data_IF_856277123056
#
_entry.id   IF_856277123056
#
_cell.length_a   1.000
_cell.length_b   1.000
_cell.length_c   1.000
_cell.angle_alpha   90.00
_cell.angle_beta   90.00
_cell.angle_gamma   90.00
#
_symmetry.space_group_name_H-M   'P 1'
#
loop_
_entity.id
_entity.type
_entity.pdbx_description
1 polymer ?
#
# COMPACT_ATOMS: atom_id res chain seq x y z
N UNK A 1 -5.46 -22.31 9.44
CA UNK A 1 -3.99 -21.95 10.82
C UNK A 1 -2.53 -21.43 10.02
N UNK A 2 -2.09 -20.53 10.13
CA UNK A 2 -0.82 -20.50 9.71
C UNK A 2 -0.12 -20.92 10.51
N UNK A 3 0.96 -21.68 9.93
CA UNK A 3 2.12 -22.23 10.79
C UNK A 3 3.17 -21.56 11.50
N UNK A 4 4.20 -21.97 12.56
CA UNK A 4 4.58 -21.18 13.04
C UNK A 4 6.08 -20.85 12.03
N UNK A 5 6.15 -21.64 11.30
CA UNK A 5 7.16 -21.35 10.07
C UNK A 5 6.47 -20.15 8.92
N UNK A 6 5.46 -20.48 8.84
CA UNK A 6 4.91 -19.16 7.77
C UNK A 6 4.61 -17.95 8.96
N UNK A 7 4.51 -18.13 9.94
CA UNK A 7 4.09 -16.90 10.54
C UNK A 7 5.96 -16.54 10.63
N UNK A 8 6.99 -17.12 11.04
CA UNK A 8 8.38 -16.42 11.35
C UNK A 8 8.13 -15.80 9.60
N UNK A 9 8.34 -16.46 8.61
CA UNK A 9 8.67 -16.06 7.19
C UNK A 9 7.95 -14.76 6.61
N UNK A 10 6.76 -14.69 7.10
CA UNK A 10 5.60 -13.23 7.28
C UNK A 10 6.38 -12.10 8.19
N UNK A 11 6.64 -12.55 9.16
CA UNK A 11 7.52 -11.61 10.07
C UNK A 11 8.78 -10.89 9.40
N UNK A 12 9.57 -11.75 8.48
CA UNK A 12 10.84 -11.32 8.11
C UNK A 12 10.34 -10.49 6.49
N UNK A 13 9.21 -11.05 6.14
CA UNK A 13 9.03 -9.91 4.56
C UNK A 13 8.71 -8.86 5.25
N UNK A 14 7.90 -8.51 6.16
CA UNK A 14 7.28 -7.13 7.09
C UNK A 14 8.82 -6.64 7.64
N UNK A 15 9.74 -7.34 7.89
CA UNK A 15 11.19 -6.33 8.37
C UNK A 15 11.89 -6.15 7.20
N UNK A 16 12.09 -7.14 6.26
CA UNK A 16 12.43 -6.53 4.42
C UNK A 16 12.05 -5.59 4.31
N UNK A 17 10.51 -5.36 3.98
CA UNK A 17 10.18 -4.47 3.36
C UNK A 17 10.12 -3.00 4.05
N UNK A 18 9.74 -3.04 5.55
CA UNK A 18 10.49 -1.84 6.36
C UNK A 18 11.66 -1.27 6.42
N UNK A 19 12.83 -1.90 6.08
CA UNK A 19 14.16 -1.37 6.02
C UNK A 19 14.38 -0.79 4.24
N UNK A 20 13.83 -2.04 3.32
CA UNK A 20 13.82 -1.70 1.61
C UNK A 20 12.96 -0.48 1.00
N UNK A 21 12.11 -0.39 2.06
CA UNK A 21 11.08 1.04 1.65
C UNK A 21 10.99 1.37 0.48
N UNK A 22 10.47 0.48 -0.28
CA UNK A 22 10.16 0.13 -1.85
C UNK A 22 9.05 1.52 -2.36
N UNK A 23 9.48 2.44 -3.55
CA UNK A 23 8.83 3.23 -3.39
C UNK A 23 8.89 4.52 -2.67
N UNK A 24 9.76 4.53 -1.69
CA UNK A 24 9.66 5.58 -0.93
C UNK A 24 10.78 6.40 -1.22
N UNK A 25 10.16 7.96 -1.62
CA UNK A 25 11.13 9.16 -1.13
C UNK A 25 11.45 10.08 -0.62
N UNK A 26 12.68 10.73 -0.36
CA UNK A 26 13.05 11.54 0.74
C UNK A 26 11.48 12.46 0.48
N UNK A 27 11.52 13.42 -0.53
CA UNK A 27 10.91 14.59 -0.82
C UNK A 27 9.60 13.95 -1.67
N UNK A 28 8.36 14.35 -1.84
CA UNK A 28 7.48 14.97 -3.30
C UNK A 28 7.46 16.09 -3.58
N UNK A 29 8.21 16.26 -4.86
CA UNK A 29 7.91 17.54 -5.64
C UNK A 29 6.50 17.80 -5.96
N UNK A 30 5.91 19.07 -6.00
CA UNK A 30 4.87 19.84 -6.54
C UNK A 30 4.25 18.52 -7.90
N UNK A 31 3.37 18.27 -7.87
CA UNK A 31 2.40 16.98 -8.66
C UNK A 31 2.71 17.76 -10.34
N UNK A 32 2.98 19.38 -10.26
CA UNK A 32 3.02 19.69 -11.80
C UNK A 32 4.43 19.76 -11.88
N UNK A 33 5.39 19.61 -10.84
CA UNK A 33 6.89 19.25 -11.15
C UNK A 33 7.22 18.32 -11.61
N UNK A 34 6.40 17.05 -11.35
CA UNK A 34 6.92 16.21 -11.76
C UNK A 34 7.57 15.95 -13.24
N UNK A 35 8.75 16.42 -13.80
CA UNK A 35 8.65 16.47 -15.17
C UNK A 35 8.67 15.21 -15.96
N UNK A 36 9.14 13.95 -15.21
CA UNK A 36 8.91 12.43 -15.86
C UNK A 36 7.28 11.95 -16.25
N UNK A 37 6.76 12.40 -15.24
CA UNK A 37 5.45 11.98 -15.08
C UNK A 37 4.29 12.83 -16.10
N UNK A 38 4.79 13.72 -16.61
CA UNK A 38 4.14 14.80 -16.68
C UNK A 38 4.58 14.51 -18.63
N UNK A 39 6.10 14.29 -18.64
CA UNK A 39 6.27 13.81 -20.30
C UNK A 39 5.34 12.62 -20.50
N UNK A 40 5.96 11.46 -19.60
CA UNK A 40 5.02 10.33 -19.83
C UNK A 40 3.34 10.18 -19.78
N UNK A 41 2.76 11.50 -19.45
CA UNK A 41 1.37 11.89 -19.52
C UNK A 41 0.79 11.13 -18.53
N UNK A 42 1.08 10.78 -17.51
CA UNK A 42 0.28 10.24 -15.95
C UNK A 42 -0.82 11.10 -15.96
N UNK A 43 -1.88 10.98 -15.75
CA UNK A 43 -2.78 11.51 -14.37
C UNK A 43 -1.87 11.41 -13.02
N UNK A 44 -1.92 12.41 -12.30
CA UNK A 44 -1.33 12.07 -11.29
C UNK A 44 -2.32 12.55 -9.90
N UNK A 45 -2.60 12.43 -8.60
CA UNK A 45 -2.83 12.75 -7.59
C UNK A 45 -2.12 11.88 -6.45
N UNK A 46 -2.24 13.04 -5.04
CA UNK A 46 -2.06 12.30 -3.87
C UNK A 46 -2.62 12.37 -2.68
N UNK A 47 -2.53 11.77 -1.98
CA UNK A 47 -3.34 11.76 -0.31
C UNK A 47 -2.64 12.06 0.68
N UNK A 48 -2.47 12.33 1.60
CA UNK A 48 -2.03 12.43 3.29
C UNK A 48 -2.98 11.79 4.14
N UNK A 49 -2.49 10.72 4.54
CA UNK A 49 -3.03 10.34 6.04
C UNK A 49 -2.34 10.08 6.99
N UNK A 50 -3.16 10.43 8.20
CA UNK A 50 -2.60 10.38 9.13
C UNK A 50 -3.25 9.47 10.08
N UNK A 51 -2.66 8.76 11.10
CA UNK A 51 -3.03 8.03 12.26
C UNK A 51 -2.76 8.42 13.58
N UNK A 52 -3.94 9.16 13.95
CA UNK A 52 -3.54 10.26 15.03
C UNK A 52 -3.23 9.10 16.50
N UNK A 53 -3.48 7.84 16.40
CA UNK A 53 -3.57 7.10 17.62
C UNK A 53 -1.83 6.94 18.16
N UNK A 54 -1.53 6.53 16.72
CA UNK A 54 0.40 6.39 16.77
C UNK A 54 1.07 7.07 16.72
N UNK A 55 0.49 8.69 15.83
CA UNK A 55 1.69 9.50 14.94
C UNK A 55 1.78 8.94 13.84
N UNK A 56 1.46 8.15 13.18
CA UNK A 56 1.78 7.43 11.73
C UNK A 56 1.46 8.26 10.83
N UNK A 57 2.12 8.94 9.88
CA UNK A 57 1.58 9.86 8.48
C UNK A 57 2.21 8.95 7.44
N UNK A 58 1.72 9.47 6.03
CA UNK A 58 1.85 9.04 4.85
C UNK A 58 1.45 9.69 4.00
N UNK A 59 2.25 9.98 2.63
CA UNK A 59 1.43 10.76 1.83
C UNK A 59 1.45 9.53 0.38
N UNK A 60 1.02 9.57 -0.09
CA UNK A 60 1.03 8.46 -0.98
C UNK A 60 0.90 9.40 -2.60
N UNK A 61 1.41 8.83 -3.53
CA UNK A 61 1.28 9.69 -4.90
C UNK A 61 0.97 8.56 -5.70
N UNK A 62 0.27 8.78 -6.98
CA UNK A 62 -0.19 7.71 -7.86
C UNK A 62 -0.36 8.50 -9.29
N UNK A 63 0.49 7.76 -10.16
CA UNK A 63 0.16 8.14 -11.96
C UNK A 63 -0.35 6.96 -12.83
N UNK A 64 -1.69 7.50 -13.27
CA UNK A 64 -2.57 6.67 -13.95
C UNK A 64 -1.82 6.80 -15.32
N UNK A 65 -1.96 6.01 -16.29
CA UNK A 65 -1.78 6.12 -17.62
C UNK A 65 -3.26 5.28 -18.15
N UNK A 66 -4.19 5.89 -19.05
CA UNK A 66 -5.12 5.77 -19.72
C UNK A 66 -6.21 6.20 -18.91
N UNK A 67 -7.41 5.16 -19.48
CA UNK A 67 -8.65 5.60 -18.82
C UNK A 67 -9.76 4.56 -18.02
N UNK A 68 -10.29 5.03 -17.32
CA UNK A 68 -11.56 4.28 -16.81
C UNK A 68 -10.58 3.29 -15.42
N UNK A 69 -11.32 2.25 -15.75
CA UNK A 69 -11.07 1.05 -14.32
C UNK A 69 -9.97 0.13 -15.24
N UNK A 70 -9.45 0.31 -16.16
CA UNK A 70 -8.44 -0.43 -17.60
C UNK A 70 -7.03 0.84 -17.21
N UNK A 71 -7.45 1.73 -16.80
CA UNK A 71 -6.28 2.81 -16.47
C UNK A 71 -5.25 2.20 -15.64
N UNK A 72 -3.83 2.30 -16.21
CA UNK A 72 -2.62 1.22 -15.27
C UNK A 72 -1.43 2.29 -14.42
N UNK A 73 -1.78 1.62 -13.35
CA UNK A 73 -0.67 2.30 -12.08
C UNK A 73 0.30 2.43 -12.57
N UNK A 74 1.06 3.21 -13.05
CA UNK A 74 2.41 3.71 -13.95
C UNK A 74 3.32 4.07 -13.40
N UNK A 75 2.91 5.45 -12.50
CA UNK A 75 3.50 5.66 -11.15
C UNK A 75 3.30 6.19 -10.20
N UNK A 76 3.67 5.75 -8.97
CA UNK A 76 3.69 5.32 -7.36
C UNK A 76 4.66 5.83 -6.61
N UNK A 77 4.60 6.66 -5.76
CA UNK A 77 5.60 6.79 -4.93
C UNK A 77 4.95 7.25 -3.68
N UNK A 78 5.74 7.17 -2.46
CA UNK A 78 4.74 7.72 -1.02
C UNK A 78 6.44 8.29 0.18
N UNK A 79 5.88 8.94 0.82
CA UNK A 79 6.32 9.40 2.03
C UNK A 79 6.11 9.56 3.12
N UNK A 80 6.43 9.05 4.22
CA UNK A 80 6.02 8.57 5.68
C UNK A 80 6.80 8.76 6.25
N UNK A 81 6.53 9.17 8.05
CA UNK A 81 7.13 9.00 9.03
C UNK A 81 5.83 8.06 9.94
N UNK A 82 6.56 6.52 10.41
CA UNK A 82 5.63 5.78 11.66
C UNK A 82 6.41 4.90 11.25
N UNK A 83 5.79 3.79 12.26
CA UNK A 83 6.16 2.32 12.96
C UNK A 83 7.07 1.84 11.72
N UNK A 84 7.55 0.26 11.43
CA UNK A 84 7.69 -0.29 11.12
C UNK A 84 6.81 -0.87 10.09
N UNK A 85 5.64 -1.23 11.11
CA UNK A 85 4.20 -1.80 10.15
C UNK A 85 3.63 -1.18 9.20
N UNK A 86 3.87 0.23 9.25
CA UNK A 86 3.21 1.27 8.34
C UNK A 86 4.09 1.47 7.25
N UNK A 87 5.39 1.50 7.53
CA UNK A 87 6.55 1.77 6.20
C UNK A 87 6.46 0.51 5.66
N UNK A 88 6.64 -0.88 6.17
CA UNK A 88 6.05 -2.30 5.80
C UNK A 88 4.80 -2.11 4.69
N UNK A 89 3.83 -1.92 4.62
CA UNK A 89 3.10 -2.03 4.68
C UNK A 89 2.91 -0.81 3.21
N UNK A 90 3.25 0.45 3.01
CA UNK A 90 3.45 1.07 2.54
C UNK A 90 4.31 0.59 1.08
N UNK A 91 5.64 -0.05 1.62
CA UNK A 91 6.76 -0.56 0.59
C UNK A 91 5.73 -1.72 -0.46
N UNK A 92 5.40 -2.74 0.64
CA UNK A 92 4.20 -3.82 0.11
C UNK A 92 3.08 -3.18 -0.95
N UNK A 93 2.55 -2.03 -0.38
CA UNK A 93 1.50 -1.44 -1.44
C UNK A 93 1.95 -1.27 -3.06
N UNK A 94 3.29 -0.57 -2.85
CA UNK A 94 4.10 0.23 -4.35
C UNK A 94 4.03 -1.34 -5.11
N UNK A 95 4.95 -2.40 -4.25
CA UNK A 95 5.52 -3.81 -4.94
C UNK A 95 3.97 -4.08 -5.55
N UNK A 96 3.08 -4.25 -4.58
CA UNK A 96 1.53 -4.72 -5.18
C UNK A 96 0.64 -4.10 -6.15
N UNK A 97 0.69 -2.98 -6.50
CA UNK A 97 -0.06 -2.35 -7.13
C UNK A 97 0.48 -1.49 -8.66
N UNK A 98 1.64 -1.59 -8.48
CA UNK A 98 2.12 -1.04 -9.64
C UNK A 98 2.55 -1.62 -10.79
N UNK A 99 1.55 -1.58 -12.10
CA UNK A 99 1.88 -1.52 -12.94
C UNK A 99 0.46 -2.73 -13.29
N UNK A 100 -0.53 -2.89 -12.26
CA UNK A 100 -1.46 -2.95 -12.28
C UNK A 100 -2.36 -2.12 -13.05
N UNK A 101 -4.01 -2.93 -13.19
CA UNK A 101 -4.77 -2.06 -13.64
C UNK A 101 -5.87 -1.10 -12.00
N UNK A 102 -6.64 -0.27 -12.59
CA UNK A 102 -7.11 0.20 -11.32
C UNK A 102 -8.16 -0.86 -10.91
N UNK A 103 -8.70 -1.26 -11.54
CA UNK A 103 -9.73 -2.28 -11.17
C UNK A 103 -8.98 -3.48 -10.74
N UNK A 104 -8.32 -4.42 -10.67
CA UNK A 104 -7.24 -5.22 -10.27
C UNK A 104 -6.79 -4.86 -8.46
N UNK A 105 -6.38 -3.78 -8.97
CA UNK A 105 -5.91 -3.07 -7.45
C UNK A 105 -7.12 -2.76 -6.13
N UNK A 106 -8.08 -2.47 -7.34
CA UNK A 106 -9.38 -2.83 -6.23
C UNK A 106 -9.75 -3.96 -5.37
N UNK A 107 -9.64 -4.46 -6.40
CA UNK A 107 -9.44 -6.29 -5.70
C UNK A 107 -8.71 -6.38 -4.65
N UNK A 108 -7.71 -6.39 -4.92
CA UNK A 108 -6.51 -6.36 -4.09
C UNK A 108 -6.84 -5.80 -2.59
N UNK A 109 -6.78 -4.51 -2.87
CA UNK A 109 -7.41 -3.28 -1.77
C UNK A 109 -8.58 -4.55 -0.81
N UNK A 110 -9.20 -4.82 -1.00
CA UNK A 110 -10.89 -5.03 -0.54
C UNK A 110 -10.01 -6.80 0.21
N UNK A 111 -9.11 -7.52 -0.96
CA UNK A 111 -8.78 -9.01 -0.03
C UNK A 111 -8.04 -8.50 1.26
N UNK A 112 -7.22 -7.46 1.02
CA UNK A 112 -6.29 -7.34 1.99
C UNK A 112 -7.22 -6.48 3.65
N UNK A 113 -8.00 -5.57 2.97
CA UNK A 113 -8.87 -5.01 4.19
C UNK A 113 -9.63 -6.05 4.82
N UNK A 114 -10.33 -6.85 3.97
CA UNK A 114 -10.76 -7.89 4.41
C UNK A 114 -9.90 -9.15 5.16
N UNK A 115 -9.30 -9.05 4.70
CA UNK A 115 -7.95 -9.94 5.70
C UNK A 115 -7.51 -9.42 7.08
N UNK A 116 -7.19 -8.36 7.03
CA UNK A 116 -7.45 -7.08 8.61
C UNK A 116 -8.12 -7.08 9.37
N UNK A 117 -9.23 -7.65 8.97
CA UNK A 117 -10.38 -6.89 9.67
C UNK A 117 -11.12 -8.38 10.37
N UNK A 118 -10.35 -9.73 9.55
CA UNK A 118 -10.78 -10.94 9.77
C UNK A 118 -10.59 -11.32 11.19
N UNK A 119 -9.54 -10.95 12.23
CA UNK A 119 -8.90 -11.08 13.49
C UNK A 119 -8.35 -12.50 13.31
N UNK A 120 -7.64 -12.90 11.85
CA UNK A 120 -6.65 -13.93 12.13
C UNK A 120 -7.96 -15.39 11.72
N UNK A 121 -9.48 -15.14 10.91
CA UNK A 121 -10.03 -16.22 10.93
C UNK A 121 -10.33 -16.50 8.93
N UNK A 122 -9.80 -15.41 8.01
CA UNK A 122 -9.26 -15.78 7.08
C UNK A 122 -7.81 -15.94 6.44
N UNK A 123 -7.80 -16.89 6.11
CA UNK A 123 -6.20 -17.05 5.43
C UNK A 123 -6.10 -16.55 3.91
N UNK A 124 -4.39 -15.35 4.09
CA UNK A 124 -4.88 -14.60 2.64
C UNK A 124 -4.34 -15.75 1.24
N UNK A 125 -4.94 -15.10 0.41
CA UNK A 125 -4.55 -15.34 -1.26
C UNK A 125 -3.42 -15.02 -1.40
N UNK A 126 -2.20 -15.54 -0.99
CA UNK A 126 -0.76 -15.85 -1.64
C UNK A 126 -0.60 -15.36 -3.13
N UNK A 127 -1.58 -15.32 -3.78
CA UNK A 127 -1.71 -15.55 -5.44
C UNK A 127 -1.80 -14.22 -5.61
N UNK A 128 -3.12 -13.39 -5.09
CA UNK A 128 -3.50 -12.21 -5.42
C UNK A 128 -2.82 -11.47 -5.31
N UNK A 129 -2.62 -11.57 -3.80
CA UNK A 129 -1.82 -10.18 -2.35
C UNK A 129 -0.19 -10.37 -2.64
N UNK A 130 0.17 -11.48 -3.06
CA UNK A 130 1.56 -11.43 -2.77
C UNK A 130 2.57 -11.32 -1.46
N UNK A 131 3.03 -10.63 -1.23
CA UNK A 131 3.80 -10.17 -0.26
C UNK A 131 3.02 -9.31 0.66
N UNK A 132 1.81 -8.98 0.42
CA UNK A 132 0.85 -8.47 0.99
C UNK A 132 -0.31 -9.39 2.06
N UNK A 133 0.00 -10.41 1.50
CA UNK A 133 -0.36 -11.53 2.61
C UNK A 133 0.21 -11.64 3.82
N UNK A 134 1.40 -11.29 3.84
CA UNK A 134 2.31 -11.62 5.46
C UNK A 134 1.86 -10.76 6.79
N UNK A 135 1.12 -9.99 6.20
CA UNK A 135 0.36 -9.23 6.95
C UNK A 135 -1.30 -10.06 7.86
N UNK A 136 -1.06 -11.14 7.46
CA UNK A 136 -2.23 -11.81 7.92
C UNK A 136 -1.77 -12.30 9.89
N UNK A 137 -1.11 -12.10 10.05
CA UNK A 137 -0.31 -12.15 11.62
C UNK A 137 -0.47 -10.94 12.44
N UNK A 138 -0.94 -9.77 11.41
CA UNK A 138 -1.04 -8.55 12.30
C UNK A 138 -2.38 -8.25 12.25
N UNK A 139 -3.47 -8.51 11.82
CA UNK A 139 -4.67 -9.27 11.66
C UNK A 139 -5.69 -9.01 13.31
N UNK A 140 -4.99 -10.09 13.87
CA UNK A 140 -5.06 -9.89 15.39
C UNK A 140 -4.97 -8.90 16.11
N UNK A 141 -4.34 -7.57 16.07
CA UNK A 141 -3.92 -6.70 16.79
C UNK A 141 -4.67 -5.23 16.09
N UNK A 142 -5.52 -4.86 16.89
CA UNK A 142 -6.13 -3.91 16.31
C UNK A 142 -5.42 -2.79 16.24
N UNK A 143 -5.05 -2.04 16.86
CA UNK A 143 -4.17 -1.26 16.83
C UNK A 143 -2.91 -1.17 15.37
N UNK A 144 -2.31 -2.16 15.55
CA UNK A 144 -1.10 -2.61 14.24
C UNK A 144 -2.43 -3.07 12.57
N UNK A 145 -3.77 -3.38 12.80
CA UNK A 145 -4.18 -3.34 11.48
C UNK A 145 -4.28 -1.78 11.18
N UNK A 146 -4.74 -0.76 12.05
CA UNK A 146 -5.15 0.49 11.75
C UNK A 146 -3.70 1.28 10.60
N UNK A 147 -2.37 0.48 11.79
CA UNK A 147 -1.09 1.14 11.10
C UNK A 147 -0.94 0.25 9.49
N UNK A 148 -0.93 -0.78 9.54
CA UNK A 148 -1.14 -1.48 8.50
C UNK A 148 -2.11 -0.77 7.04
N UNK A 149 -3.04 -0.77 7.13
CA UNK A 149 -4.37 0.54 6.56
C UNK A 149 -3.88 1.28 5.95
N UNK A 150 -3.00 2.73 6.94
CA UNK A 150 -2.61 3.88 6.39
C UNK A 150 -2.60 4.07 5.24
N UNK A 151 -1.39 3.18 4.63
CA UNK A 151 -1.11 3.54 3.47
C UNK A 151 -1.80 3.16 2.29
N UNK A 152 -2.82 1.56 2.53
CA UNK A 152 -4.00 1.54 1.69
C UNK A 152 -5.37 2.72 1.76
N UNK A 153 -5.31 2.93 2.56
CA UNK A 153 -6.52 4.39 2.68
C UNK A 153 -6.32 5.25 1.78
N UNK A 154 -4.78 5.82 2.08
CA UNK A 154 -4.54 6.81 1.28
C UNK A 154 -4.55 6.37 -0.17
N UNK A 155 -3.89 5.63 -0.96
CA UNK A 155 -4.07 5.00 -2.14
C UNK A 155 -5.39 4.96 -2.57
N UNK A 156 -6.24 4.41 -1.71
CA UNK A 156 -7.50 4.21 -1.92
C UNK A 156 -8.41 5.92 -2.10
N UNK A 157 -8.16 6.76 -1.53
CA UNK A 157 -8.61 8.35 -1.47
C UNK A 157 -7.56 8.70 -2.98
N UNK A 158 -6.65 8.13 -3.40
CA UNK A 158 -6.23 8.54 -4.50
C UNK A 158 -6.63 8.24 -5.72
N UNK A 159 -7.07 7.21 -5.71
CA UNK A 159 -7.77 6.41 -6.96
C UNK A 159 -9.33 7.28 -6.89
N UNK A 160 -9.84 7.84 -5.48
CA UNK A 160 -11.10 8.34 -6.26
C UNK A 160 -10.62 9.92 -6.72
N UNK A 161 -9.72 10.21 -6.30
CA UNK A 161 -9.22 12.09 -6.86
C UNK A 161 -9.10 11.61 -8.24
N UNK A 162 -8.76 10.43 -8.48
CA UNK A 162 -8.32 9.95 -10.56
C UNK A 162 -9.85 9.43 -11.15
N UNK A 163 -10.87 8.95 -10.48
CA UNK A 163 -11.78 8.52 -10.72
C UNK A 163 -12.41 10.15 -11.56
#
# INVERSE_FOLDING_TARGET
MTSSAMQQLYQQIILDHAKSAHGAVAELSELDEDAAAVAAGLRQAQSHQVNTTCGDEITVRVGLSGAGVDARIDGFAWRGVGCSISMASASVLNDTVRGTSVAESLVMLDLFREMLRSRGTIEPDEEVLGDAAAFAGVSKYPARVKCAMLPWVAFEAVLLQLS
#
